data_IF_387737423111
#
_entry.id   IF_387737423111
#
_cell.length_a   1.000
_cell.length_b   1.000
_cell.length_c   1.000
_cell.angle_alpha   90.00
_cell.angle_beta   90.00
_cell.angle_gamma   90.00
#
_symmetry.space_group_name_H-M   'P 1'
#
loop_
_entity.id
_entity.type
_entity.pdbx_description
1 polymer ?
#
# COMPACT_ATOMS: atom_id res chain seq x y z
N UNK A 1 -8.24 -3.71 -7.69
CA UNK A 1 -8.96 -2.63 -6.78
C UNK A 1 -9.48 -2.04 -8.05
N UNK A 2 -11.19 -1.69 -7.56
CA UNK A 2 -11.92 -0.31 -8.70
C UNK A 2 -11.02 0.77 -8.02
N UNK A 3 -11.46 1.61 -8.89
CA UNK A 3 -11.37 2.85 -8.54
C UNK A 3 -12.22 4.01 -7.93
N UNK A 4 -13.45 3.69 -7.60
CA UNK A 4 -13.90 3.86 -6.28
C UNK A 4 -13.53 3.66 -5.16
N UNK A 5 -13.39 2.07 -5.16
CA UNK A 5 -12.86 1.14 -3.38
C UNK A 5 -11.31 2.20 -3.33
N UNK A 6 -10.63 2.46 -4.62
CA UNK A 6 -9.42 3.12 -4.02
C UNK A 6 -9.64 4.48 -3.25
N UNK A 7 -10.54 5.47 -4.50
CA UNK A 7 -10.91 6.64 -3.42
C UNK A 7 -11.60 6.28 -2.04
N UNK A 8 -12.34 5.35 -2.11
CA UNK A 8 -12.89 4.95 -0.28
C UNK A 8 -11.74 4.82 0.54
N UNK A 9 -10.65 3.86 0.40
CA UNK A 9 -9.72 3.63 1.01
C UNK A 9 -8.42 4.74 1.39
N UNK A 10 -8.23 5.52 0.44
CA UNK A 10 -7.32 6.96 0.35
C UNK A 10 -8.15 8.25 1.31
N UNK A 11 -9.16 7.92 1.53
CA UNK A 11 -9.98 8.61 2.42
C UNK A 11 -9.77 8.46 4.37
N UNK A 12 -9.16 7.45 3.98
CA UNK A 12 -8.84 6.83 5.56
C UNK A 12 -7.29 6.53 5.75
N UNK A 13 -6.80 7.15 4.56
CA UNK A 13 -4.94 6.75 4.73
C UNK A 13 -4.80 7.96 5.75
N UNK A 14 -3.05 7.58 6.68
CA UNK A 14 -2.70 8.76 7.05
C UNK A 14 -1.93 9.31 5.74
N UNK A 15 -1.05 10.35 6.05
CA UNK A 15 0.09 10.85 5.13
C UNK A 15 1.09 10.62 4.48
N UNK A 16 1.68 9.43 5.54
CA UNK A 16 2.53 8.48 5.03
C UNK A 16 1.54 6.98 4.60
N UNK A 17 0.74 6.97 4.62
CA UNK A 17 0.26 5.71 3.72
C UNK A 17 -0.58 5.67 2.40
N UNK A 18 -0.23 4.74 1.39
CA UNK A 18 -0.65 4.20 0.44
C UNK A 18 -1.70 3.36 0.39
N UNK A 19 -2.36 3.10 -0.79
CA UNK A 19 -3.04 2.24 -1.34
C UNK A 19 -2.53 1.33 -2.58
N UNK A 20 -1.97 0.23 -2.44
CA UNK A 20 -2.03 -0.57 -3.19
C UNK A 20 -2.71 -1.71 -3.65
N UNK A 21 -2.29 -2.58 -5.19
CA UNK A 21 -3.00 -3.24 -5.74
C UNK A 21 -2.29 -4.82 -5.42
N UNK A 22 -2.79 -6.00 -4.67
CA UNK A 22 -2.42 -6.83 -4.54
C UNK A 22 -2.21 -8.00 -6.14
N UNK A 23 -1.33 -8.30 -6.21
CA UNK A 23 -1.81 -9.88 -7.43
C UNK A 23 -0.82 -10.93 -6.64
N UNK A 24 -1.73 -11.83 -6.87
CA UNK A 24 -1.29 -13.32 -6.61
C UNK A 24 -0.55 -13.86 -7.72
N UNK A 25 0.57 -14.33 -7.14
CA UNK A 25 1.65 -15.18 -8.09
C UNK A 25 1.81 -16.52 -7.50
N UNK A 26 1.42 -17.63 -8.62
CA UNK A 26 1.88 -18.98 -8.11
C UNK A 26 3.17 -19.34 -8.42
N UNK A 27 4.11 -19.12 -7.17
CA UNK A 27 5.38 -19.84 -6.90
C UNK A 27 5.90 -20.65 -7.20
N UNK A 28 5.08 -22.00 -6.63
CA UNK A 28 5.52 -23.40 -6.45
C UNK A 28 4.45 -24.10 -5.92
N UNK A 29 4.52 -25.57 -5.99
CA UNK A 29 3.66 -26.39 -5.14
C UNK A 29 4.39 -27.32 -3.80
N UNK A 30 3.29 -27.18 -2.68
CA UNK A 30 4.06 -27.90 -1.98
C UNK A 30 3.82 -29.53 -1.94
N UNK A 31 4.83 -30.42 -0.84
CA UNK A 31 5.16 -31.28 -1.04
C UNK A 31 3.75 -32.21 -1.55
N UNK A 32 2.40 -31.79 -1.06
CA UNK A 32 1.32 -32.24 -1.07
C UNK A 32 0.36 -32.33 -2.71
N UNK A 33 1.22 -31.24 -3.43
CA UNK A 33 0.99 -30.98 -4.92
C UNK A 33 0.29 -29.49 -4.80
N UNK A 34 -0.46 -28.76 -3.47
CA UNK A 34 -1.23 -28.01 -3.56
C UNK A 34 -0.55 -26.76 -4.24
N UNK A 35 -0.97 -25.24 -4.78
CA UNK A 35 -0.17 -24.64 -4.95
C UNK A 35 -0.07 -23.60 -4.11
N UNK A 36 1.54 -23.03 -3.90
CA UNK A 36 2.06 -21.69 -3.15
C UNK A 36 1.89 -20.79 -3.70
N UNK A 37 1.25 -19.53 -2.99
CA UNK A 37 1.30 -18.36 -3.60
C UNK A 37 1.83 -17.22 -2.98
N UNK A 38 3.05 -16.39 -3.51
CA UNK A 38 3.32 -15.29 -3.51
C UNK A 38 2.23 -13.71 -3.88
N UNK A 39 2.19 -12.96 -2.25
CA UNK A 39 1.39 -11.82 -2.85
C UNK A 39 2.39 -10.66 -3.17
N UNK A 40 2.54 -10.54 -4.05
CA UNK A 40 2.66 -9.19 -4.64
C UNK A 40 2.31 -7.77 -4.77
N UNK A 41 3.03 -6.65 -4.27
CA UNK A 41 1.82 -5.26 -4.71
C UNK A 41 2.41 -4.85 -5.66
N UNK A 42 1.24 -3.70 -6.18
CA UNK A 42 1.69 -3.45 -7.44
C UNK A 42 1.98 -1.52 -6.95
N UNK A 43 3.36 -1.29 -7.36
CA UNK A 43 3.90 0.08 -7.18
C UNK A 43 3.86 0.70 -5.70
N UNK A 44 4.49 -0.43 -5.28
CA UNK A 44 4.63 -0.16 -3.50
C UNK A 44 6.23 0.81 -3.54
N UNK A 45 6.09 1.75 -2.28
CA UNK A 45 6.88 2.58 -1.69
C UNK A 45 8.02 1.40 -2.08
N UNK A 46 9.90 2.38 -2.13
CA UNK A 46 10.76 1.39 -1.83
C UNK A 46 11.41 1.16 -0.56
N UNK A 47 10.69 0.93 0.80
CA UNK A 47 10.90 0.89 2.07
C UNK A 47 9.31 1.56 2.81
N UNK A 48 8.78 0.15 3.00
CA UNK A 48 7.39 0.09 3.51
C UNK A 48 7.69 -1.09 4.32
N UNK A 49 6.12 -0.92 5.31
CA UNK A 49 5.54 -1.80 5.85
C UNK A 49 4.29 -2.30 5.44
N UNK A 50 3.58 -3.38 5.92
CA UNK A 50 2.60 -3.61 5.09
C UNK A 50 1.50 -3.69 6.53
N UNK A 51 0.77 -2.30 6.19
CA UNK A 51 -0.34 -2.29 7.53
C UNK A 51 -1.78 -3.05 7.42
N UNK A 52 -1.96 -2.98 6.49
CA UNK A 52 -3.64 -3.66 6.46
C UNK A 52 -3.61 -4.43 5.00
N UNK A 53 -4.03 -5.56 5.00
CA UNK A 53 -4.55 -5.98 3.46
C UNK A 53 -5.79 -6.36 3.37
N UNK A 54 -6.50 -6.21 2.87
CA UNK A 54 -8.15 -5.60 2.22
C UNK A 54 -8.48 -6.82 1.02
N UNK A 55 -8.61 -8.12 1.23
CA UNK A 55 -8.89 -9.26 0.46
C UNK A 55 -10.12 -9.38 -0.73
N UNK A 56 -11.21 -8.84 0.00
CA UNK A 56 -12.49 -8.59 -0.71
C UNK A 56 -12.06 -7.24 -2.31
N UNK A 57 -10.92 -6.61 -1.46
CA UNK A 57 -10.55 -5.32 -3.00
C UNK A 57 -9.71 -6.03 -4.09
N UNK A 58 -8.76 -6.66 -3.26
CA UNK A 58 -7.47 -7.17 -3.63
C UNK A 58 -6.37 -6.25 -3.66
N UNK A 59 -6.23 -5.57 -2.22
CA UNK A 59 -6.07 -4.43 -1.90
C UNK A 59 -4.99 -4.30 -0.61
N UNK A 60 -4.08 -3.50 -0.20
CA UNK A 60 -3.20 -3.39 0.59
C UNK A 60 -3.23 -2.01 1.17
N UNK A 61 -2.90 -1.67 2.35
CA UNK A 61 -2.58 -0.36 2.68
C UNK A 61 -0.79 -0.66 3.27
N UNK A 62 0.34 0.27 2.64
CA UNK A 62 1.44 0.15 2.87
C UNK A 62 1.58 1.37 3.58
N UNK A 63 2.59 1.49 4.84
CA UNK A 63 3.10 2.73 5.08
C UNK A 63 4.45 2.89 4.74
N UNK A 64 5.04 4.00 3.87
CA UNK A 64 6.06 4.63 3.46
C UNK A 64 7.07 4.97 5.14
N UNK A 65 7.83 4.10 4.72
CA UNK A 65 9.54 4.54 5.97
C UNK A 65 10.11 5.41 5.61
N UNK A 66 9.86 6.16 4.42
CA UNK A 66 10.92 6.87 4.03
C UNK A 66 10.45 8.48 3.83
N UNK A 67 8.52 8.10 4.05
CA UNK A 67 8.39 9.63 3.86
C UNK A 67 9.07 10.81 5.02
N UNK A 68 8.97 11.65 4.53
CA UNK A 68 9.34 12.86 5.45
C UNK A 68 8.54 13.95 5.19
N UNK A 69 7.61 13.88 6.18
CA UNK A 69 6.49 15.26 6.27
C UNK A 69 7.29 16.71 6.30
N UNK A 70 7.05 17.37 5.07
CA UNK A 70 7.19 18.78 4.68
C UNK A 70 6.72 19.54 5.50
N UNK A 71 7.42 19.46 6.50
CA UNK A 71 6.95 20.96 7.25
C UNK A 71 7.21 22.05 6.75
N UNK A 72 5.75 22.73 5.93
CA UNK A 72 5.82 24.08 5.36
C UNK A 72 5.67 25.04 6.66
N UNK A 73 7.03 25.67 6.87
CA UNK A 73 7.62 26.95 8.11
C UNK A 73 6.65 27.61 7.08
N UNK A 74 5.36 28.36 7.49
CA UNK A 74 4.52 29.42 7.83
C UNK A 74 5.43 30.80 7.86
N UNK A 75 7.06 30.43 7.68
CA UNK A 75 7.51 32.02 7.78
C UNK A 75 7.56 32.38 6.64
N UNK A 76 6.85 32.76 5.56
CA UNK A 76 6.62 33.99 4.92
C UNK A 76 5.29 34.94 4.85
N UNK A 77 4.85 35.37 6.27
CA UNK A 77 3.97 36.81 6.45
C UNK A 77 5.03 37.75 7.23
N UNK A 78 6.42 37.75 6.45
CA UNK A 78 7.03 39.30 6.78
C UNK A 78 7.21 40.21 5.81
N UNK A 79 6.81 41.09 5.12
CA UNK A 79 7.50 42.42 4.98
C UNK A 79 5.76 43.06 4.83
#
# INVERSE_FOLDING_TARGET
MTKNQREEIEKLLKQNEVAVDIQQVQIAKDENGYPVFELRFENPPTNYKVVKIIEPYKGAVLEDLDFKEVLQDEATKQA
#
